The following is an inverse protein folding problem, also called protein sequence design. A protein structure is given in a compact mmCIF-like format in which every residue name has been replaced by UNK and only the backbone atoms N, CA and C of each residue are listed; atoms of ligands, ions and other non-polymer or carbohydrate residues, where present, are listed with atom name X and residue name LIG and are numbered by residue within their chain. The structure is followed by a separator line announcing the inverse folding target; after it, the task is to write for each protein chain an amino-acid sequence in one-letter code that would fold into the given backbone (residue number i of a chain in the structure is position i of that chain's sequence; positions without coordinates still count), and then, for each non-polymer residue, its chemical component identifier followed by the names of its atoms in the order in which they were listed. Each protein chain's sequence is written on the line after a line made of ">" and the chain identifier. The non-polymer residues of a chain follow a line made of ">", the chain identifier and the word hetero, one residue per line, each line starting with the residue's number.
data_IF_349583628294
#
_entry.id   IF_349583628294
#
_cell.length_a   1.000
_cell.length_b   1.000
_cell.length_c   1.000
_cell.angle_alpha   90.00
_cell.angle_beta   90.00
_cell.angle_gamma   90.00
#
_symmetry.space_group_name_H-M   'P 1'
#
loop_
_entity.id
_entity.type
_entity.pdbx_description
1 polymer ?
#
# COMPACT_ATOMS: atom_id res chain seq x y z
N UNK A 1 17.90 21.56 -4.74
CA UNK A 1 19.02 21.52 -4.26
C UNK A 1 19.76 23.04 -5.00
N UNK A 2 20.45 24.14 -4.78
CA UNK A 2 20.74 25.25 -5.41
C UNK A 2 21.91 25.49 -4.84
N UNK A 3 23.11 25.87 -6.36
CA UNK A 3 24.30 25.93 -5.80
C UNK A 3 24.10 27.95 -5.47
N UNK A 4 24.39 28.08 -4.20
CA UNK A 4 24.84 29.52 -3.43
C UNK A 4 26.25 30.69 -3.76
N UNK A 5 27.37 29.98 -4.24
CA UNK A 5 28.70 29.68 -5.08
C UNK A 5 29.25 28.62 -5.24
N UNK A 6 30.32 29.28 -6.15
CA UNK A 6 31.27 27.94 -6.85
C UNK A 6 31.59 26.77 -6.17
N UNK A 7 30.80 25.71 -6.41
CA UNK A 7 31.12 24.32 -5.37
C UNK A 7 30.73 24.54 -3.64
N UNK A 8 29.52 25.60 -3.85
CA UNK A 8 28.46 25.37 -2.62
C UNK A 8 27.17 24.76 -3.04
N UNK A 9 26.62 24.28 -2.45
CA UNK A 9 25.54 24.24 -2.67
C UNK A 9 24.19 23.89 -1.15
N UNK A 10 23.04 24.05 -1.64
CA UNK A 10 22.51 24.62 0.09
C UNK A 10 20.77 23.74 -0.57
N UNK A 11 20.28 23.56 0.29
CA UNK A 11 19.29 22.72 0.59
C UNK A 11 18.10 23.73 0.15
N UNK A 12 16.80 23.33 -1.16
CA UNK A 12 15.66 24.24 -1.35
C UNK A 12 14.53 23.00 -0.58
N UNK A 13 13.14 23.83 -1.05
CA UNK A 13 11.81 23.24 -0.38
C UNK A 13 11.58 21.83 -0.99
N UNK A 14 12.47 21.39 -2.21
CA UNK A 14 11.91 20.15 -3.07
C UNK A 14 13.32 18.88 -2.12
N UNK A 15 14.35 19.45 -2.25
CA UNK A 15 15.71 18.46 -1.85
C UNK A 15 15.16 18.51 -0.20
N UNK A 16 14.99 19.14 0.44
CA UNK A 16 14.58 19.26 2.06
C UNK A 16 13.80 18.13 2.18
N UNK A 17 12.68 17.65 1.44
CA UNK A 17 12.18 16.57 2.01
C UNK A 17 13.06 15.43 1.44
N UNK A 18 14.17 15.35 0.66
CA UNK A 18 15.26 14.24 0.72
C UNK A 18 15.64 13.95 1.66
N UNK A 19 16.05 14.71 2.02
CA UNK A 19 17.05 15.35 3.48
C UNK A 19 16.62 14.11 4.99
N UNK A 20 17.32 13.16 5.43
CA UNK A 20 16.82 12.61 6.35
C UNK A 20 17.52 12.93 7.30
N UNK A 21 17.99 14.01 7.86
CA UNK A 21 18.35 14.47 9.03
C UNK A 21 19.48 14.26 9.46
N UNK A 22 20.18 13.17 8.58
CA UNK A 22 21.17 12.29 9.63
C UNK A 22 22.73 13.22 8.88
N UNK A 23 23.79 12.91 9.68
CA UNK A 23 24.91 13.19 9.65
C UNK A 23 25.78 12.92 9.02
N UNK A 24 26.67 13.06 7.84
CA UNK A 24 27.34 12.41 6.47
C UNK A 24 27.81 11.20 7.02
N UNK A 25 28.80 11.30 8.32
CA UNK A 25 29.74 10.50 8.98
C UNK A 25 29.01 9.52 9.52
N UNK A 26 27.56 9.85 9.70
CA UNK A 26 26.75 8.74 10.15
C UNK A 26 26.28 7.80 9.09
N UNK A 27 25.94 8.47 8.01
CA UNK A 27 25.13 7.54 6.71
C UNK A 27 26.60 7.34 5.81
N UNK A 28 28.19 7.38 6.27
CA UNK A 28 29.42 6.83 5.57
C UNK A 28 28.85 5.67 6.38
N UNK A 29 29.29 5.54 7.95
CA UNK A 29 29.33 4.46 8.77
C UNK A 29 28.40 3.57 8.62
N UNK A 30 27.27 3.63 8.43
CA UNK A 30 25.77 3.23 8.86
C UNK A 30 25.19 3.32 7.45
N UNK A 31 25.26 3.11 5.96
CA UNK A 31 24.43 3.49 5.26
C UNK A 31 23.02 2.51 5.20
N UNK A 32 23.13 1.42 5.77
CA UNK A 32 21.68 0.86 6.00
C UNK A 32 20.80 1.35 6.87
N UNK A 33 20.96 2.38 7.41
CA UNK A 33 20.09 2.76 8.66
C UNK A 33 19.90 3.92 7.47
N UNK A 34 20.24 4.52 6.74
CA UNK A 34 19.93 6.19 6.51
C UNK A 34 18.30 6.24 6.20
N UNK A 35 17.19 5.48 6.37
CA UNK A 35 15.99 5.86 6.44
C UNK A 35 15.50 5.62 7.84
N UNK A 36 15.94 4.73 8.51
CA UNK A 36 15.50 4.86 10.11
C UNK A 36 15.07 6.51 10.79
N UNK A 37 14.25 6.14 11.60
CA UNK A 37 13.48 6.90 12.01
C UNK A 37 12.78 8.66 11.18
N UNK A 38 13.04 8.34 9.84
CA UNK A 38 12.72 9.49 8.96
C UNK A 38 10.83 9.25 8.68
N UNK A 39 10.87 10.65 7.98
CA UNK A 39 9.50 10.46 7.46
C UNK A 39 9.47 9.63 6.43
N UNK A 40 10.10 9.10 5.71
CA UNK A 40 9.93 7.99 4.84
C UNK A 40 9.68 8.21 3.43
N UNK A 41 9.61 9.85 3.06
CA UNK A 41 9.88 10.34 1.77
C UNK A 41 11.28 9.81 0.60
N UNK A 42 12.02 10.02 1.66
CA UNK A 42 13.42 9.63 0.96
C UNK A 42 13.24 8.32 0.50
N UNK A 43 12.90 7.55 1.57
CA UNK A 43 12.88 5.69 1.40
C UNK A 43 12.39 5.29 0.67
N UNK A 44 11.07 5.93 0.01
CA UNK A 44 10.30 5.60 -0.96
C UNK A 44 10.52 6.17 -2.35
N UNK A 45 11.25 7.14 -2.33
CA UNK A 45 12.00 7.70 -3.92
C UNK A 45 13.37 6.73 -4.01
N UNK A 46 13.95 6.43 -2.98
CA UNK A 46 15.03 5.09 -3.35
C UNK A 46 14.77 3.93 -3.25
N UNK A 47 13.48 3.15 -3.20
CA UNK A 47 12.60 2.27 -3.40
C UNK A 47 12.52 2.47 -5.03
N UNK A 48 11.65 3.38 -5.51
CA UNK A 48 11.58 4.01 -6.65
C UNK A 48 12.77 3.58 -7.59
N UNK A 49 13.94 4.18 -7.39
CA UNK A 49 15.17 4.17 -8.01
C UNK A 49 16.09 2.92 -7.96
N UNK A 50 15.72 2.07 -7.35
CA UNK A 50 16.50 0.93 -7.15
C UNK A 50 15.58 -0.55 -7.37
N UNK A 51 14.17 -0.37 -6.43
CA UNK A 51 13.41 -1.41 -7.43
C UNK A 51 12.36 -1.80 -9.07
N UNK A 52 11.92 0.36 -9.12
CA UNK A 52 10.52 -0.09 -9.21
C UNK A 52 11.00 0.31 -10.76
N UNK A 53 12.07 1.58 -11.32
CA UNK A 53 12.90 1.53 -12.25
C UNK A 53 13.77 0.72 -12.75
N UNK A 54 14.32 -0.61 -12.15
CA UNK A 54 14.93 -1.13 -13.09
C UNK A 54 13.73 -2.87 -13.54
N UNK A 55 12.87 -2.98 -12.74
CA UNK A 55 11.77 -3.44 -13.54
C UNK A 55 11.19 -2.79 -14.26
N UNK A 56 10.94 -1.24 -14.28
CA UNK A 56 10.76 -0.44 -15.62
C UNK A 56 11.03 -0.83 -16.82
N UNK A 57 12.59 -0.73 -16.94
CA UNK A 57 13.60 -1.11 -17.32
C UNK A 57 13.42 -2.53 -18.65
N UNK A 58 12.89 -3.17 -17.87
CA UNK A 58 12.26 -4.49 -18.19
C UNK A 58 11.08 -4.96 -19.07
N UNK A 59 9.74 -3.75 -18.64
CA UNK A 59 8.56 -3.85 -18.66
C UNK A 59 7.90 -4.28 -20.33
N UNK A 60 8.66 -3.66 -21.15
CA UNK A 60 8.84 -4.10 -22.62
C UNK A 60 8.78 -5.65 -23.22
N UNK A 61 10.20 -5.81 -22.11
CA UNK A 61 10.24 -7.42 -22.78
C UNK A 61 9.09 -8.00 -21.97
N UNK A 62 8.57 -7.86 -21.11
CA UNK A 62 7.75 -9.15 -19.82
C UNK A 62 6.50 -8.61 -20.53
N UNK A 63 5.98 -7.51 -21.28
CA UNK A 63 5.00 -7.38 -22.41
C UNK A 63 4.60 -7.81 -23.62
N UNK A 64 5.77 -8.20 -24.23
CA UNK A 64 6.25 -8.46 -25.89
C UNK A 64 6.51 -10.25 -25.66
N UNK A 65 6.66 -10.52 -24.37
CA UNK A 65 6.78 -12.66 -24.50
C UNK A 65 6.01 -12.87 -23.97
N UNK A 66 5.53 -13.81 -25.30
CA UNK A 66 4.07 -14.27 -24.98
C UNK A 66 3.59 -15.10 -23.85
N UNK A 67 4.74 -15.28 -22.90
CA UNK A 67 5.00 -16.62 -22.10
C UNK A 67 4.17 -15.82 -20.88
N UNK A 68 4.65 -14.00 -20.68
CA UNK A 68 4.57 -13.34 -19.52
C UNK A 68 3.53 -12.20 -19.98
N UNK A 69 3.15 -11.91 -21.29
CA UNK A 69 2.35 -10.63 -21.71
C UNK A 69 1.10 -10.82 -20.78
N UNK A 70 0.86 -11.99 -20.66
CA UNK A 70 -0.73 -11.94 -20.35
C UNK A 70 -1.03 -13.42 -19.10
N UNK A 71 0.49 -12.90 -18.49
CA UNK A 71 0.38 -13.86 -16.94
C UNK A 71 -0.37 -12.62 -15.86
N UNK A 72 -0.79 -13.94 -14.80
CA UNK A 72 -1.73 -13.33 -13.44
C UNK A 72 -0.73 -13.93 -12.41
N UNK A 73 0.66 -14.47 -12.41
CA UNK A 73 1.45 -15.20 -11.41
C UNK A 73 2.37 -13.60 -11.13
N UNK A 74 2.48 -13.83 -9.61
CA UNK A 74 2.91 -12.61 -9.04
C UNK A 74 4.88 -12.81 -9.28
N UNK A 75 5.44 -14.29 -9.69
CA UNK A 75 6.80 -14.31 -10.09
C UNK A 75 7.27 -14.70 -11.44
N UNK A 76 6.16 -13.82 -12.17
CA UNK A 76 6.20 -13.55 -13.59
C UNK A 76 6.37 -11.90 -13.85
N UNK A 77 6.75 -11.38 -13.93
CA UNK A 77 6.49 -10.00 -13.86
C UNK A 77 8.16 -9.32 -14.28
N UNK A 78 7.33 -7.98 -14.20
CA UNK A 78 9.03 -7.02 -14.39
C UNK A 78 10.40 -7.28 -13.58
N UNK A 79 9.31 -7.05 -12.68
CA UNK A 79 10.63 -7.12 -11.23
C UNK A 79 11.23 -8.22 -11.20
N UNK A 80 10.66 -9.42 -11.70
CA UNK A 80 11.77 -11.12 -11.41
C UNK A 80 12.38 -10.88 -12.43
N UNK A 81 12.05 -9.98 -13.70
CA UNK A 81 13.25 -9.95 -15.39
C UNK A 81 14.35 -8.99 -14.26
N UNK A 82 13.82 -7.65 -13.97
CA UNK A 82 14.75 -6.77 -13.60
C UNK A 82 16.11 -7.06 -12.89
N UNK A 83 15.41 -7.68 -11.75
CA UNK A 83 16.11 -7.91 -10.29
C UNK A 83 16.39 -9.53 -10.77
N UNK A 84 16.22 -10.12 -11.45
CA UNK A 84 17.01 -11.43 -11.89
C UNK A 84 16.34 -12.61 -10.22
N UNK A 85 15.09 -12.21 -10.29
CA UNK A 85 14.57 -13.06 -9.01
C UNK A 85 13.54 -14.05 -9.73
N UNK A 86 13.66 -15.76 -9.09
CA UNK A 86 12.01 -16.26 -9.58
C UNK A 86 11.22 -16.18 -8.35
N UNK A 87 10.82 -15.54 -7.39
CA UNK A 87 10.19 -15.57 -6.41
C UNK A 87 9.02 -14.12 -6.27
N UNK A 88 7.66 -14.32 -5.56
CA UNK A 88 7.29 -13.38 -5.71
C UNK A 88 8.08 -11.75 -5.58
N UNK A 89 7.53 -10.48 -4.93
CA UNK A 89 8.24 -9.20 -5.06
C UNK A 89 7.99 -9.67 -2.93
N UNK A 90 6.33 -10.43 -2.29
CA UNK A 90 6.92 -10.71 -1.46
C UNK A 90 7.75 -11.42 -0.72
N UNK A 91 8.12 -12.69 -1.32
CA UNK A 91 8.69 -13.57 -1.01
C UNK A 91 9.67 -13.51 -0.91
N UNK A 92 10.38 -12.35 -1.79
CA UNK A 92 11.71 -11.67 -2.60
C UNK A 92 12.02 -11.17 -1.20
N UNK A 93 11.33 -9.91 -0.79
CA UNK A 93 11.88 -9.24 0.25
C UNK A 93 12.14 -9.72 1.69
N UNK A 94 11.26 -10.65 1.90
CA UNK A 94 11.64 -11.87 3.33
C UNK A 94 12.54 -12.20 3.34
N UNK A 95 13.68 -12.48 2.00
CA UNK A 95 15.12 -13.29 2.25
C UNK A 95 15.76 -12.89 3.35
N UNK A 96 16.63 -14.10 3.66
CA UNK A 96 17.25 -13.63 5.30
C UNK A 96 18.65 -12.89 4.75
N UNK A 97 18.66 -12.64 3.75
CA UNK A 97 19.80 -12.08 2.90
C UNK A 97 20.01 -10.57 2.75
N UNK A 98 21.25 -10.23 3.84
CA UNK A 98 21.38 -8.45 3.98
C UNK A 98 21.22 -7.83 2.84
N UNK A 99 21.01 -8.21 1.63
CA UNK A 99 20.70 -7.18 0.87
C UNK A 99 19.18 -7.53 0.46
N UNK A 100 18.29 -8.30 0.90
CA UNK A 100 17.05 -8.34 0.65
C UNK A 100 16.60 -7.24 2.27
N UNK A 101 17.57 -7.78 3.30
CA UNK A 101 16.84 -6.94 4.40
C UNK A 101 16.78 -5.89 4.64
N UNK A 102 17.61 -4.94 4.04
CA UNK A 102 17.73 -3.46 3.81
C UNK A 102 16.71 -2.92 2.86
N UNK A 103 16.18 -3.59 2.10
CA UNK A 103 15.11 -3.13 1.01
C UNK A 103 13.62 -3.29 1.74
N UNK A 104 13.52 -4.36 2.41
CA UNK A 104 12.40 -4.43 3.21
C UNK A 104 12.04 -3.46 3.85
N UNK A 105 13.45 -3.05 5.10
CA UNK A 105 13.76 -2.14 5.97
C UNK A 105 12.78 -1.01 5.26
N UNK A 106 13.66 -0.67 4.21
CA UNK A 106 13.42 1.00 3.52
C UNK A 106 11.75 0.57 2.92
N UNK A 107 11.47 -0.32 2.40
CA UNK A 107 10.45 -0.53 1.40
C UNK A 107 9.19 -0.08 2.67
N UNK A 108 9.22 -0.71 4.07
CA UNK A 108 8.36 -0.54 5.12
C UNK A 108 8.38 0.64 5.16
N UNK A 109 9.37 1.65 5.55
CA UNK A 109 9.66 2.92 5.85
C UNK A 109 9.10 4.35 4.84
N UNK A 110 9.57 3.54 3.74
CA UNK A 110 8.92 4.36 2.26
C UNK A 110 7.16 4.11 2.15
N UNK A 111 6.62 2.64 2.32
CA UNK A 111 5.26 2.94 2.58
C UNK A 111 4.70 4.00 3.73
N UNK A 112 5.21 3.70 4.76
CA UNK A 112 4.91 4.69 5.69
C UNK A 112 5.10 6.38 5.23
N UNK A 113 5.86 6.76 4.58
CA UNK A 113 5.92 8.12 3.92
C UNK A 113 5.03 8.11 2.99
N UNK A 114 4.73 7.27 1.67
CA UNK A 114 3.95 6.97 1.14
C UNK A 114 2.19 7.72 1.71
N UNK A 115 1.89 6.62 2.74
CA UNK A 115 0.90 6.85 3.56
C UNK A 115 0.67 8.53 4.24
N UNK A 116 1.49 8.89 4.54
CA UNK A 116 1.64 10.26 5.09
C UNK A 116 1.07 11.56 3.93
N UNK A 117 1.30 11.40 2.68
CA UNK A 117 0.78 12.21 1.21
C UNK A 117 -1.02 11.71 1.45
N UNK A 118 -1.18 10.96 2.25
CA UNK A 118 -2.73 11.18 2.71
C UNK A 118 -3.42 11.74 3.94
N UNK A 119 -4.37 12.09 3.51
CA UNK A 119 -4.84 13.24 5.09
C UNK A 119 -5.08 12.22 6.06
N UNK A 120 -4.75 12.31 7.24
CA UNK A 120 -4.26 11.61 8.57
C UNK A 120 -5.61 11.08 8.94
N UNK A 121 -6.82 11.93 8.56
CA UNK A 121 -7.92 11.30 9.14
C UNK A 121 -8.86 11.21 7.81
N UNK A 122 -8.22 10.55 6.48
CA UNK A 122 -8.94 9.79 5.46
C UNK A 122 -9.87 8.48 6.46
N UNK A 123 -9.10 7.62 6.96
CA UNK A 123 -9.58 6.51 7.33
C UNK A 123 -10.66 6.67 8.76
N UNK A 124 -11.20 7.68 9.39
CA UNK A 124 -12.08 7.92 10.20
C UNK A 124 -12.99 8.68 9.41
N UNK A 125 -13.07 8.92 7.90
CA UNK A 125 -13.95 9.96 7.17
C UNK A 125 -14.61 8.63 6.29
N UNK A 126 -13.88 7.23 6.19
CA UNK A 126 -14.22 6.28 4.91
C UNK A 126 -15.30 5.40 5.46
N UNK A 127 -15.70 5.69 7.04
CA UNK A 127 -16.98 4.72 7.45
C UNK A 127 -17.59 5.49 9.20
N UNK A 128 -18.70 5.18 9.35
CA UNK A 128 -19.20 5.54 10.59
C UNK A 128 -18.62 4.53 11.49
N UNK A 129 -17.07 4.75 11.53
CA UNK A 129 -17.09 3.75 13.07
C UNK A 129 -17.16 3.83 14.30
N UNK A 130 -17.83 5.48 14.68
CA UNK A 130 -18.71 5.35 15.83
C UNK A 130 -19.81 4.76 16.24
N UNK A 131 -20.17 4.69 15.04
CA UNK A 131 -21.85 3.72 14.93
C UNK A 131 -21.93 2.34 15.06
N UNK A 132 -20.34 1.56 14.92
CA UNK A 132 -20.49 0.24 15.59
C UNK A 132 -21.07 0.09 17.40
N UNK A 133 -21.50 -0.84 17.51
CA UNK A 133 -21.43 -1.08 18.85
C UNK A 133 -20.11 -1.54 19.65
N UNK A 134 -20.37 -1.09 20.93
CA UNK A 134 -19.24 -0.95 21.41
C UNK A 134 -18.98 -2.15 22.24
N UNK A 135 -17.34 -2.56 21.95
CA UNK A 135 -16.74 -4.13 22.01
C UNK A 135 -17.22 -4.62 20.22
N UNK A 136 -16.73 -3.99 19.59
CA UNK A 136 -17.47 -5.01 17.90
C UNK A 136 -15.60 -4.72 17.39
N UNK A 137 -15.94 -5.63 16.50
CA UNK A 137 -14.25 -6.55 16.30
C UNK A 137 -13.73 -5.66 14.92
N UNK A 138 -12.57 -5.07 14.45
CA UNK A 138 -12.27 -4.54 12.88
C UNK A 138 -10.97 -5.34 13.03
N UNK A 139 -10.91 -6.44 12.15
CA UNK A 139 -9.87 -7.02 11.71
C UNK A 139 -9.45 -6.04 10.32
N UNK A 140 -7.87 -5.66 10.78
CA UNK A 140 -7.35 -4.95 9.58
C UNK A 140 -6.08 -6.26 9.06
N UNK A 141 -7.07 -6.27 7.99
CA UNK A 141 -6.61 -7.73 7.12
C UNK A 141 -5.47 -6.92 6.06
N UNK A 142 -4.34 -8.00 6.01
CA UNK A 142 -3.14 -7.05 5.52
C UNK A 142 -2.37 -6.14 6.05
N UNK A 143 -2.63 -5.73 7.18
CA UNK A 143 -2.39 -4.15 8.19
C UNK A 143 -1.25 -3.71 8.15
N UNK A 144 -0.06 -4.22 7.39
CA UNK A 144 1.46 -4.02 7.48
C UNK A 144 1.20 -3.60 8.98
N UNK A 145 2.05 -2.98 9.06
CA UNK A 145 2.77 -2.12 10.17
C UNK A 145 1.52 -1.43 11.49
N UNK A 146 0.32 -1.38 10.89
CA UNK A 146 -0.82 -0.93 11.35
C UNK A 146 -0.83 0.28 11.20
N UNK A 147 -0.66 1.22 10.05
CA UNK A 147 -0.80 2.58 10.19
C UNK A 147 -1.94 3.54 10.51
N UNK A 148 -3.37 2.69 9.46
CA UNK A 148 -4.80 2.81 9.76
C UNK A 148 -5.34 2.36 11.14
N UNK A 149 -5.06 1.44 11.57
CA UNK A 149 -5.63 0.90 12.21
C UNK A 149 -4.85 1.62 14.08
N UNK A 150 -3.97 2.13 13.92
CA UNK A 150 -3.43 3.08 14.90
C UNK A 150 -3.74 4.47 15.10
N UNK A 151 -4.47 4.90 13.78
CA UNK A 151 -5.53 6.23 13.56
C UNK A 151 -6.49 5.82 14.50
N UNK A 152 -7.21 4.26 13.78
CA UNK A 152 -8.99 4.03 14.47
C UNK A 152 -8.09 3.61 16.29
N UNK A 153 -7.42 2.92 16.31
CA UNK A 153 -7.61 3.08 17.80
C UNK A 153 -7.33 4.35 18.98
N UNK A 154 -6.85 5.50 18.16
CA UNK A 154 -6.37 6.51 19.02
C UNK A 154 -7.81 7.08 18.65
N UNK A 155 -8.93 7.24 18.25
CA UNK A 155 -9.83 8.42 17.79
C UNK A 155 -11.12 7.49 18.29
N UNK A 156 -11.48 6.48 18.46
CA UNK A 156 -12.69 4.90 18.42
C UNK A 156 -12.12 4.31 19.35
N UNK A 157 -12.28 4.41 20.50
CA UNK A 157 -11.67 3.78 21.64
C UNK A 157 -12.61 2.84 22.64
N UNK A 158 -13.66 2.94 22.07
CA UNK A 158 -14.50 1.46 22.19
C UNK A 158 -14.89 0.27 20.57
N UNK A 159 -14.20 0.32 20.10
CA UNK A 159 -13.85 -0.77 18.91
C UNK A 159 -12.66 -1.57 19.57
N UNK A 160 -12.74 -2.57 19.32
CA UNK A 160 -11.23 -3.49 18.98
C UNK A 160 -10.85 -4.07 18.09
N UNK A 161 -9.39 -3.77 17.48
CA UNK A 161 -8.70 -3.90 16.37
C UNK A 161 -7.96 -5.06 16.65
N UNK A 162 -7.65 -5.84 15.85
CA UNK A 162 -7.44 -6.79 15.14
C UNK A 162 -6.37 -6.63 14.01
N UNK A 163 -4.79 -7.05 14.12
CA UNK A 163 -4.37 -6.48 13.05
C UNK A 163 -3.20 -7.76 12.38
N UNK A 164 -3.44 -8.13 11.06
CA UNK A 164 -3.29 -9.23 10.50
C UNK A 164 -2.57 -8.64 9.50
N UNK A 165 -1.58 -9.95 9.10
CA UNK A 165 -0.15 -9.50 8.47
C UNK A 165 0.85 -11.12 8.30
N UNK A 166 1.84 -11.16 7.61
CA UNK A 166 2.65 -12.33 7.50
C UNK A 166 3.24 -12.46 8.77
N UNK A 167 3.85 -13.20 9.43
CA UNK A 167 4.44 -13.41 10.87
C UNK A 167 5.58 -12.40 10.60
N UNK A 168 6.48 -12.44 10.11
CA UNK A 168 7.75 -11.40 9.62
C UNK A 168 7.23 -10.09 9.52
N UNK A 169 6.37 -9.49 8.83
CA UNK A 169 5.89 -8.01 9.54
C UNK A 169 5.28 -7.92 10.98
N UNK A 170 4.46 -8.97 11.31
CA UNK A 170 3.98 -8.75 12.59
C UNK A 170 5.22 -8.80 13.67
N UNK A 171 6.62 -9.74 13.36
CA UNK A 171 7.62 -9.71 14.61
C UNK A 171 7.92 -8.69 14.53
N UNK A 172 8.44 -7.97 12.59
CA UNK A 172 9.95 -7.06 12.72
C UNK A 172 9.04 -5.21 12.28
N UNK A 173 8.01 -5.69 12.17
CA UNK A 173 7.27 -4.22 11.58
C UNK A 173 6.32 -3.99 13.33
N UNK A 174 5.26 -4.96 12.79
CA UNK A 174 4.03 -3.90 13.86
C UNK A 174 4.35 -4.05 15.12
N UNK A 175 4.92 -5.35 15.79
CA UNK A 175 5.06 -5.55 17.78
C UNK A 175 6.23 -3.94 17.74
N UNK A 176 7.27 -4.16 17.53
CA UNK A 176 7.85 -2.89 18.08
C UNK A 176 7.41 -1.58 17.99
N UNK A 177 6.71 -1.26 16.68
CA UNK A 177 6.04 0.04 16.35
C UNK A 177 4.70 0.55 17.30
N UNK A 178 3.95 -0.73 17.96
CA UNK A 178 2.74 -0.55 18.46
C UNK A 178 3.19 -0.65 19.92
N UNK A 179 4.58 -1.27 20.18
CA UNK A 179 4.79 -1.30 21.95
C UNK A 179 5.30 0.01 22.24
N UNK A 180 5.71 1.14 21.12
CA UNK A 180 6.00 2.46 21.37
C UNK A 180 4.98 3.31 21.34
N UNK A 181 4.08 3.56 20.44
CA UNK A 181 3.46 4.09 19.80
C UNK A 181 1.85 4.02 20.55
N UNK A 182 1.28 2.87 20.96
CA UNK A 182 0.59 2.89 21.93
C UNK A 182 0.42 1.30 22.62
N UNK A 183 0.82 1.48 23.60
CA UNK A 183 1.35 -0.29 24.38
C UNK A 183 0.24 -0.89 25.58
N UNK A 184 -0.86 -0.02 26.17
CA UNK A 184 -1.66 0.38 26.54
C UNK A 184 -3.13 -0.35 25.85
N UNK A 185 -3.02 -0.53 24.46
CA UNK A 185 -3.72 -0.72 23.83
C UNK A 185 -3.87 -2.23 23.36
N UNK A 186 -2.15 -2.51 23.73
CA UNK A 186 -1.93 -4.03 23.35
C UNK A 186 -2.02 -4.60 24.83
N UNK A 187 -1.73 -3.97 26.01
CA UNK A 187 -1.83 -4.06 27.10
C UNK A 187 -3.02 -4.82 27.97
N UNK A 188 -4.34 -3.81 27.15
CA UNK A 188 -5.85 -4.08 27.48
C UNK A 188 -5.74 -5.22 26.62
N UNK A 189 -5.39 -5.93 25.42
CA UNK A 189 -6.01 -6.66 24.76
C UNK A 189 -7.28 -5.92 23.55
N UNK A 190 -7.35 -4.62 23.64
CA UNK A 190 -8.21 -3.82 22.81
C UNK A 190 -7.37 -4.20 21.45
N UNK A 191 -5.83 -4.50 21.26
CA UNK A 191 -5.49 -4.41 19.95
C UNK A 191 -4.65 -5.26 19.87
N UNK A 192 -5.13 -6.64 19.10
CA UNK A 192 -4.46 -7.61 19.11
C UNK A 192 -3.62 -7.80 17.88
N UNK A 193 -2.12 -8.13 17.57
CA UNK A 193 -1.30 -8.30 16.55
C UNK A 193 -1.37 -9.80 16.21
N UNK A 194 -1.86 -10.25 15.02
CA UNK A 194 -1.92 -11.87 14.66
C UNK A 194 -1.45 -12.26 13.72
N UNK A 195 -0.26 -12.79 13.63
CA UNK A 195 0.32 -13.65 12.35
C UNK A 195 -0.32 -14.29 11.34
N UNK A 196 -0.69 -14.16 10.53
CA UNK A 196 -2.09 -14.53 9.43
C UNK A 196 -1.59 -14.27 8.02
N UNK A 197 -1.87 -15.31 7.01
CA UNK A 197 -2.13 -15.41 5.69
C UNK A 197 -3.49 -15.58 5.02
N UNK A 198 -4.15 -14.18 4.59
CA UNK A 198 -5.48 -13.96 4.21
C UNK A 198 -5.72 -15.34 3.27
N UNK A 199 -5.05 -15.90 2.41
CA UNK A 199 -5.30 -16.54 1.61
C UNK A 199 -5.60 -17.97 2.17
N UNK A 200 -5.48 -18.15 3.48
CA UNK A 200 -6.42 -19.19 4.62
C UNK A 200 -6.80 -19.02 5.05
N UNK A 201 -8.30 -19.81 5.62
CA UNK A 201 -9.15 -19.78 6.40
C UNK A 201 -9.33 -18.54 7.27
N UNK A 202 -9.76 -17.43 7.45
CA UNK A 202 -9.56 -16.33 8.44
C UNK A 202 -10.40 -16.91 9.81
N UNK A 203 -9.21 -16.71 11.10
CA UNK A 203 -9.56 -17.11 11.96
C UNK A 203 -10.80 -16.64 12.28
N UNK A 204 -11.06 -15.12 12.80
CA UNK A 204 -11.98 -14.40 13.20
C UNK A 204 -13.69 -14.48 12.59
N UNK A 205 -14.21 -15.67 13.06
CA UNK A 205 -15.43 -15.10 12.86
C UNK A 205 -16.15 -14.73 13.22
N UNK A 206 -16.39 -13.48 14.09
CA UNK A 206 -16.98 -12.55 14.72
C UNK A 206 -16.70 -11.42 14.51
N UNK A 207 -16.12 -11.26 13.58
CA UNK A 207 -15.69 -9.23 13.09
C UNK A 207 -16.89 -8.91 12.68
N UNK A 208 -17.08 -7.43 13.01
CA UNK A 208 -18.02 -6.46 12.83
C UNK A 208 -17.37 -5.76 11.54
N UNK A 209 -16.38 -5.55 11.34
CA UNK A 209 -15.82 -5.17 9.88
C UNK A 209 -14.23 -6.10 9.94
N UNK A 210 -14.65 -6.36 8.16
CA UNK A 210 -12.83 -6.31 7.72
C UNK A 210 -12.85 -4.90 7.10
N UNK A 211 -11.00 -5.03 7.69
CA UNK A 211 -10.77 -3.93 6.71
C UNK A 211 -9.52 -4.39 5.88
N UNK A 212 -9.38 -4.04 4.15
CA UNK A 212 -8.60 -4.43 3.30
C UNK A 212 -8.23 -2.58 2.77
N UNK A 213 -7.10 -2.21 2.98
CA UNK A 213 -6.79 -0.61 2.86
C UNK A 213 -5.04 -0.70 2.32
N UNK A 214 -5.41 -0.51 0.36
CA UNK A 214 -4.09 -1.16 -0.46
C UNK A 214 -3.93 -2.52 -0.40
N UNK A 215 -4.79 -3.12 -0.42
CA UNK A 215 -4.58 -4.87 -0.52
C UNK A 215 -4.95 -5.54 -1.97
N UNK A 216 -6.35 -5.30 -2.34
CA UNK A 216 -6.60 -5.28 -3.15
C UNK A 216 -6.43 -5.07 -4.90
N UNK A 217 -5.72 -4.09 -4.88
CA UNK A 217 -4.65 -3.48 -5.85
C UNK A 217 -2.96 -4.86 -6.22
N UNK A 218 -3.00 -5.32 -5.41
CA UNK A 218 -1.62 -6.07 -4.78
C UNK A 218 -2.30 -7.37 -5.79
N UNK A 219 -3.14 -8.27 -6.25
CA UNK A 219 -3.69 -9.18 -6.28
C UNK A 219 -4.36 -9.05 -7.65
N UNK A 220 -4.51 -10.55 -8.60
CA UNK A 220 -5.14 -10.45 -9.85
C UNK A 220 -6.52 -10.72 -8.93
N UNK A 221 -7.61 -10.70 -9.80
CA UNK A 221 -8.70 -11.38 -9.70
C UNK A 221 -9.01 -13.00 -8.69
N UNK A 222 -8.20 -13.43 -9.57
CA UNK A 222 -8.13 -15.08 -8.85
C UNK A 222 -7.66 -14.98 -7.41
N UNK A 223 -6.67 -14.07 -7.28
CA UNK A 223 -5.93 -14.17 -5.66
C UNK A 223 -7.78 -12.58 -5.19
N UNK A 224 -7.54 -11.92 -5.36
CA UNK A 224 -8.61 -10.83 -5.33
C UNK A 224 -10.12 -12.04 -4.64
N UNK A 225 -10.53 -12.55 -5.35
CA UNK A 225 -11.91 -13.49 -5.30
C UNK A 225 -11.43 -14.36 -4.10
N UNK A 226 -10.05 -15.21 -4.09
CA UNK A 226 -9.76 -15.88 -2.87
C UNK A 226 -9.63 -15.30 -1.64
N UNK A 227 -9.35 -14.31 -1.40
CA UNK A 227 -9.10 -13.30 -0.15
C UNK A 227 -10.30 -13.14 0.01
N UNK A 228 -11.10 -12.54 -0.97
CA UNK A 228 -12.40 -11.84 -0.42
C UNK A 228 -13.67 -13.36 -0.13
N UNK A 229 -13.33 -14.43 -0.59
CA UNK A 229 -13.80 -16.00 -0.28
C UNK A 229 -13.44 -16.67 1.07
N UNK A 230 -12.41 -16.19 1.79
CA UNK A 230 -12.04 -16.20 2.98
C UNK A 230 -12.66 -15.22 4.07
N UNK A 231 -12.58 -14.42 3.94
CA UNK A 231 -13.38 -12.63 4.79
C UNK A 231 -14.84 -13.41 4.83
N UNK A 232 -15.91 -13.95 3.04
CA UNK A 232 -16.97 -14.03 3.52
C UNK A 232 -17.52 -15.43 4.25
N UNK A 233 -16.43 -16.35 4.02
CA UNK A 233 -16.80 -17.79 4.91
C UNK A 233 -16.68 -17.63 6.12
N UNK A 234 -16.22 -16.29 6.85
CA UNK A 234 -15.62 -16.04 7.82
C UNK A 234 -16.73 -14.74 8.78
N UNK A 235 -17.64 -14.25 7.56
CA UNK A 235 -18.49 -13.14 7.66
C UNK A 235 -19.67 -13.55 8.17
N UNK A 236 -20.38 -12.66 9.04
CA UNK A 236 -21.65 -12.67 9.73
C UNK A 236 -23.05 -12.20 9.02
N UNK A 237 -24.21 -12.14 9.06
CA UNK A 237 -24.93 -11.46 8.23
C UNK A 237 -24.70 -10.10 8.11
N UNK A 238 -24.06 -9.57 9.67
CA UNK A 238 -24.35 -8.31 10.07
C UNK A 238 -22.65 -7.76 9.70
N UNK A 239 -21.46 -8.15 9.55
CA UNK A 239 -20.16 -8.16 9.35
C UNK A 239 -20.09 -7.08 7.71
N UNK A 240 -19.37 -6.17 8.02
CA UNK A 240 -19.48 -4.97 6.80
C UNK A 240 -17.66 -5.38 6.47
N UNK A 241 -17.82 -5.63 4.89
CA UNK A 241 -16.01 -5.15 4.32
C UNK A 241 -15.94 -4.09 4.04
N UNK A 242 -14.97 -3.54 4.09
CA UNK A 242 -14.68 -2.14 3.65
C UNK A 242 -13.32 -2.30 3.43
N UNK A 243 -12.95 -1.58 2.15
CA UNK A 243 -11.95 -1.56 0.77
C UNK A 243 -11.69 -0.14 0.84
N UNK A 244 -10.60 0.36 1.21
CA UNK A 244 -9.81 1.82 0.58
C UNK A 244 -9.05 1.54 -0.40
N UNK A 245 -9.10 1.68 -1.42
CA UNK A 245 -7.72 1.32 -2.66
C UNK A 245 -8.16 2.66 -3.66
N UNK A 246 -7.59 2.64 -4.43
CA UNK A 246 -7.40 3.49 -5.69
C UNK A 246 -8.47 3.12 -6.61
N UNK A 247 -9.67 4.10 -6.84
CA UNK A 247 -10.54 4.07 -8.17
C UNK A 247 -10.19 4.30 -9.13
N UNK A 248 -9.23 4.30 -10.33
CA UNK A 248 -8.95 5.05 -11.67
C UNK A 248 -9.67 5.33 -12.44
N UNK A 249 -10.43 6.25 -12.74
CA UNK A 249 -11.53 6.88 -13.76
C UNK A 249 -10.76 6.56 -14.85
N UNK A 250 -11.78 6.84 -15.58
CA UNK A 250 -11.30 6.77 -17.21
C UNK A 250 -11.21 8.00 -17.79
N UNK A 251 -9.95 8.09 -19.13
CA UNK A 251 -9.65 9.70 -19.36
C UNK A 251 -10.66 10.14 -20.36
N UNK A 252 -11.20 9.40 -21.00
CA UNK A 252 -12.47 10.10 -21.18
C UNK A 252 -13.69 10.03 -20.20
N UNK A 253 -14.78 10.90 -20.82
CA UNK A 253 -16.05 10.82 -20.79
C UNK A 253 -16.81 9.92 -20.73
N UNK A 254 -17.34 9.20 -19.65
CA UNK A 254 -18.01 7.53 -20.04
C UNK A 254 -19.53 8.35 -19.71
N UNK A 255 -20.51 8.53 -20.58
CA UNK A 255 -22.39 8.63 -20.15
C UNK A 255 -22.77 7.76 -19.64
N UNK A 256 -22.27 6.24 -20.37
CA UNK A 256 -22.36 5.13 -19.34
C UNK A 256 -21.93 4.37 -18.75
N UNK A 257 -20.73 4.72 -17.33
CA UNK A 257 -20.18 4.54 -16.54
C UNK A 257 -21.39 4.41 -15.34
N UNK A 258 -21.52 2.92 -14.77
CA UNK A 258 -22.53 2.57 -13.76
C UNK A 258 -23.60 3.09 -13.19
N UNK A 259 -24.46 3.58 -14.48
CA UNK A 259 -25.70 4.46 -14.60
C UNK A 259 -26.84 3.01 -14.74
N UNK A 260 -27.15 2.59 -13.72
CA UNK A 260 -27.66 1.36 -13.64
C UNK A 260 -27.68 0.35 -12.67
N UNK A 261 -26.55 0.35 -11.88
CA UNK A 261 -26.39 -0.97 -11.19
C UNK A 261 -26.79 -0.67 -9.34
N UNK A 262 -27.32 1.00 -9.19
CA UNK A 262 -28.26 1.45 -8.17
C UNK A 262 -26.42 1.35 -6.60
N UNK A 263 -25.99 0.87 -7.10
CA UNK A 263 -24.90 1.54 -5.96
C UNK A 263 -24.58 2.94 -5.72
N UNK A 264 -24.74 3.42 -4.66
CA UNK A 264 -24.42 5.04 -4.34
C UNK A 264 -22.58 5.22 -4.45
N UNK A 265 -22.75 6.35 -5.25
CA UNK A 265 -21.57 6.84 -5.33
C UNK A 265 -20.66 5.94 -6.33
N UNK A 266 -20.88 4.90 -6.55
CA UNK A 266 -20.08 3.88 -7.72
C UNK A 266 -19.78 4.77 -9.31
N UNK A 267 -20.80 6.15 -9.69
CA UNK A 267 -20.45 6.79 -10.42
C UNK A 267 -18.96 7.68 -9.93
N UNK A 268 -18.05 7.69 -10.10
CA UNK A 268 -17.08 9.06 -10.21
C UNK A 268 -17.42 10.11 -10.54
N UNK A 269 -17.27 11.18 -9.67
CA UNK A 269 -17.35 12.29 -10.11
C UNK A 269 -16.16 12.83 -11.13
N UNK A 270 -16.63 13.20 -12.43
CA UNK A 270 -15.92 13.21 -13.38
C UNK A 270 -15.45 15.15 -13.53
N UNK A 271 -14.52 15.54 -13.80
CA UNK A 271 -14.09 16.78 -13.73
C UNK A 271 -14.58 17.63 -14.81
N UNK A 272 -15.08 18.96 -14.83
CA UNK A 272 -15.91 19.63 -15.88
C UNK A 272 -15.21 20.18 -16.89
N UNK A 273 -15.22 20.09 -18.18
CA UNK A 273 -15.01 20.56 -19.36
C UNK A 273 -14.01 22.00 -18.54
N UNK A 274 -12.99 22.14 -19.37
CA UNK A 274 -12.33 21.59 -20.44
C UNK A 274 -11.19 20.62 -19.76
N UNK A 275 -11.42 20.48 -18.70
CA UNK A 275 -10.51 19.14 -18.00
C UNK A 275 -10.95 17.77 -18.65
N UNK A 276 -9.40 16.75 -18.65
CA UNK A 276 -10.02 15.62 -18.96
C UNK A 276 -11.01 14.53 -17.49
N UNK A 277 -11.58 14.44 -17.71
CA UNK A 277 -12.90 13.42 -17.07
C UNK A 277 -12.29 12.66 -15.78
N UNK A 278 -10.96 12.01 -15.74
CA UNK A 278 -9.91 11.93 -14.79
C UNK A 278 -9.29 12.80 -14.20
N UNK A 279 -9.36 14.41 -14.12
CA UNK A 279 -8.47 15.39 -13.87
C UNK A 279 -7.44 15.49 -14.58
N UNK A 280 -7.07 15.08 -15.36
CA UNK A 280 -5.56 14.87 -15.85
C UNK A 280 -4.42 14.64 -15.06
N UNK A 281 -3.41 15.68 -15.29
CA UNK A 281 -2.46 15.76 -14.31
C UNK A 281 -2.73 15.66 -12.84
N UNK A 282 -3.74 16.42 -12.25
CA UNK A 282 -3.92 16.42 -10.93
C UNK A 282 -4.42 15.10 -9.89
N UNK A 283 -4.33 13.94 -11.64
CA UNK A 283 -4.49 12.66 -10.62
C UNK A 283 -3.66 12.24 -11.37
N UNK A 284 -2.17 12.02 -11.49
CA UNK A 284 -1.20 11.86 -12.12
C UNK A 284 -1.12 10.58 -10.98
N UNK A 285 -0.67 10.83 -9.58
CA UNK A 285 0.00 10.46 -8.74
C UNK A 285 -1.03 8.84 -8.93
N UNK A 286 -2.14 8.41 -8.97
CA UNK A 286 -2.78 7.25 -8.97
C UNK A 286 -2.39 6.40 -10.10
N UNK A 287 -2.13 6.68 -11.28
CA UNK A 287 -1.45 6.29 -12.69
C UNK A 287 -0.44 5.84 -12.45
N UNK A 288 0.56 6.84 -12.00
CA UNK A 288 1.67 6.51 -11.56
C UNK A 288 1.99 5.10 -10.52
N UNK A 289 1.23 5.29 -9.32
CA UNK A 289 0.90 4.05 -8.48
C UNK A 289 0.19 3.21 -9.38
N UNK A 290 -0.85 2.77 -9.93
CA UNK A 290 -1.13 1.73 -11.24
C UNK A 290 0.01 1.27 -11.39
N UNK A 291 1.27 2.12 -12.20
CA UNK A 291 2.03 1.44 -13.10
C UNK A 291 3.02 0.78 -12.58
N UNK A 292 3.06 1.63 -11.45
CA UNK A 292 4.31 1.04 -9.91
C UNK A 292 4.07 -0.32 -9.69
N UNK A 293 2.61 -0.88 -9.73
CA UNK A 293 2.16 -1.74 -9.27
C UNK A 293 2.43 -2.76 -10.08
N UNK A 294 1.95 -2.64 -12.02
CA UNK A 294 1.56 -3.29 -13.01
C UNK A 294 3.75 -3.69 -13.23
N UNK A 295 4.34 -3.18 -12.90
CA UNK A 295 6.11 -3.56 -12.79
C UNK A 295 6.52 -4.46 -11.79
N UNK A 296 5.52 -4.07 -10.30
CA UNK A 296 6.36 -5.16 -9.11
C UNK A 296 5.49 -6.47 -9.16
N UNK A 297 4.05 -6.12 -9.29
CA UNK A 297 3.53 -7.19 -9.40
C UNK A 297 2.37 -7.46 -10.51
N UNK A 298 2.48 -6.70 -11.57
CA UNK A 298 1.89 -7.51 -12.54
C UNK A 298 0.07 -7.31 -12.70
N UNK A 299 -0.57 -6.58 -13.31
CA UNK A 299 -1.84 -6.23 -13.50
C UNK A 299 -1.75 -5.38 -14.68
N UNK A 300 -2.71 -6.14 -15.42
CA UNK A 300 -3.40 -5.77 -16.83
C UNK A 300 -3.86 -3.52 -16.60
N UNK A 301 -3.03 -3.11 -17.36
CA UNK A 301 -3.81 -2.00 -17.71
C UNK A 301 -4.86 -2.01 -19.22
N UNK A 302 -6.28 -1.90 -18.47
CA UNK A 302 -7.83 -2.05 -19.03
C UNK A 302 -7.28 -1.76 -20.14
N UNK A 303 -7.78 -2.95 -21.42
CA UNK A 303 -7.22 -2.73 -22.96
C UNK A 303 -8.71 -1.53 -23.25
N UNK A 304 -9.44 -0.97 -22.53
CA UNK A 304 -11.07 -0.08 -22.57
C UNK A 304 -10.28 0.78 -22.65
N UNK A 305 -8.83 1.44 -21.71
CA UNK A 305 -8.27 2.64 -21.50
C UNK A 305 -8.64 3.25 -23.50
N UNK A 306 -9.13 4.37 -23.48
CA UNK A 306 -9.43 4.96 -25.06
C UNK A 306 -7.88 6.05 -24.79
N UNK A 307 -6.51 5.23 -25.24
CA UNK A 307 -5.48 5.86 -25.59
C UNK A 307 -5.79 5.55 -27.45
N UNK A 308 -6.32 6.25 -27.99
CA UNK A 308 -6.62 6.68 -29.34
C UNK A 308 -5.29 7.02 -29.84
#
# INVERSE_FOLDING_TARGET
>A
MFEVSPDVFTNNRVSSMMDTGKAVKDLIARPEEKHENTTGLAAIASHHLDEVYKAAGCLWESMSDPATAHSFESNETPFNLGLNVKTSFWDTIVLPDPYWQYRQRRFHIGIKGAGSLEPADAILKAFDWRSLPKGSIVVDVGGGIGGPALVLARNVPDIKIVIQDTPTVISEGTTPLWARELPEALASGRVTLQAHDFFTPQPIKNASVFLLKQIMHDWPDKYAIKILSQLRQAARPDTRLIIVDSAIPFACHDPSGDKGKGVVGAVPKEAPEPLLANYGVTNEMTYFADVTVCKMKHFKLEKDSCIG
#
